data_IF_306263960926
#
_entry.id   IF_306263960926
#
_cell.length_a   1.000
_cell.length_b   1.000
_cell.length_c   1.000
_cell.angle_alpha   90.00
_cell.angle_beta   90.00
_cell.angle_gamma   90.00
#
_symmetry.space_group_name_H-M   'P 1'
#
loop_
_entity.id
_entity.type
_entity.pdbx_description
1 polymer ?
#
# COMPACT_ATOMS: atom_id res chain seq x y z
N UNK A 1 27.62 -78.47 -27.97
CA UNK A 1 27.23 -76.75 -28.50
C UNK A 1 28.93 -76.07 -29.55
N UNK A 2 29.69 -76.63 -29.57
CA UNK A 2 30.92 -76.09 -30.22
C UNK A 2 31.20 -76.27 -31.60
N UNK A 3 30.02 -77.38 -32.09
CA UNK A 3 30.50 -77.12 -33.52
C UNK A 3 29.63 -76.03 -34.59
N UNK A 4 28.59 -75.95 -33.57
CA UNK A 4 27.69 -74.69 -34.43
C UNK A 4 28.42 -73.36 -34.69
N UNK A 5 29.15 -72.88 -34.19
CA UNK A 5 29.97 -71.92 -33.97
C UNK A 5 30.95 -71.80 -35.27
N UNK A 6 31.76 -72.65 -35.49
CA UNK A 6 32.62 -72.76 -36.31
C UNK A 6 32.10 -72.58 -37.64
N UNK A 7 30.81 -73.04 -38.14
CA UNK A 7 29.70 -72.59 -39.53
C UNK A 7 29.50 -71.54 -39.68
N UNK A 8 29.59 -70.84 -38.61
CA UNK A 8 28.57 -69.65 -38.97
C UNK A 8 29.40 -68.05 -38.63
N UNK A 9 30.85 -68.71 -38.67
CA UNK A 9 31.90 -67.15 -37.99
C UNK A 9 31.56 -66.07 -39.20
N UNK A 10 31.63 -65.98 -40.80
CA UNK A 10 31.10 -65.12 -41.29
C UNK A 10 29.90 -64.24 -41.11
N UNK A 11 28.80 -64.97 -41.16
CA UNK A 11 27.43 -64.28 -40.15
C UNK A 11 27.75 -63.12 -38.91
N UNK A 12 28.16 -63.84 -38.54
CA UNK A 12 28.76 -63.24 -37.36
C UNK A 12 29.59 -61.95 -37.23
N UNK A 13 30.37 -62.19 -38.02
CA UNK A 13 31.24 -61.36 -38.37
C UNK A 13 30.66 -60.15 -39.38
N UNK A 14 29.79 -60.57 -40.40
CA UNK A 14 28.78 -59.82 -40.97
C UNK A 14 27.77 -59.20 -39.96
N UNK A 15 27.17 -59.33 -39.16
CA UNK A 15 26.17 -58.89 -38.03
C UNK A 15 27.20 -57.85 -37.17
N UNK A 16 28.41 -58.05 -36.76
CA UNK A 16 29.11 -57.07 -36.17
C UNK A 16 29.54 -55.74 -36.60
N UNK A 17 29.49 -56.17 -38.39
CA UNK A 17 30.38 -54.69 -38.80
C UNK A 17 28.68 -54.14 -39.10
N UNK A 18 27.43 -54.82 -39.06
CA UNK A 18 26.28 -53.94 -39.28
C UNK A 18 25.71 -53.44 -38.21
N UNK A 19 26.57 -53.88 -36.86
CA UNK A 19 26.09 -53.40 -35.72
C UNK A 19 26.62 -52.07 -36.22
N UNK A 20 28.11 -51.91 -36.10
CA UNK A 20 28.81 -51.24 -35.64
C UNK A 20 29.24 -50.01 -36.61
N UNK A 21 28.28 -50.28 -38.01
CA UNK A 21 27.87 -49.27 -38.95
C UNK A 21 26.85 -48.64 -38.73
N UNK A 22 25.72 -49.46 -38.26
CA UNK A 22 24.75 -48.84 -37.38
C UNK A 22 24.97 -47.73 -36.61
N UNK A 23 25.76 -48.28 -35.63
CA UNK A 23 26.12 -47.48 -34.26
C UNK A 23 26.89 -46.39 -35.03
N UNK A 24 28.05 -45.97 -35.85
CA UNK A 24 28.95 -45.08 -36.41
C UNK A 24 27.84 -44.16 -37.17
N UNK A 25 26.62 -44.93 -37.96
CA UNK A 25 25.68 -43.74 -38.65
C UNK A 25 24.79 -42.95 -37.29
N UNK A 26 24.49 -43.60 -36.43
CA UNK A 26 23.57 -43.33 -35.74
C UNK A 26 24.21 -42.00 -34.75
N UNK A 27 26.09 -42.56 -34.49
CA UNK A 27 26.55 -41.43 -33.56
C UNK A 27 27.01 -40.11 -34.92
N UNK A 28 27.10 -40.53 -36.22
CA UNK A 28 27.34 -39.80 -37.01
C UNK A 28 25.98 -38.19 -37.08
N UNK A 29 24.97 -39.47 -37.44
CA UNK A 29 23.54 -38.28 -37.38
C UNK A 29 23.26 -37.95 -36.52
N UNK A 30 23.41 -38.28 -34.97
CA UNK A 30 23.64 -37.45 -33.74
C UNK A 30 24.68 -35.90 -33.77
N UNK A 31 25.94 -36.33 -34.13
CA UNK A 31 26.59 -35.30 -34.02
C UNK A 31 26.27 -34.18 -35.32
N UNK A 32 25.41 -34.78 -36.52
CA UNK A 32 25.20 -33.82 -37.73
C UNK A 32 23.91 -32.98 -37.05
N UNK A 33 23.45 -33.06 -36.38
CA UNK A 33 22.43 -32.36 -35.84
C UNK A 33 22.98 -30.75 -34.90
N UNK A 34 23.31 -30.17 -36.10
CA UNK A 34 23.59 -28.45 -35.36
C UNK A 34 22.23 -28.32 -34.78
N UNK A 35 22.40 -27.87 -33.47
CA UNK A 35 21.31 -27.60 -32.75
C UNK A 35 20.98 -26.19 -33.40
N UNK A 36 20.20 -26.05 -34.05
CA UNK A 36 19.68 -24.09 -34.76
C UNK A 36 19.75 -23.63 -33.23
N UNK A 37 20.66 -23.04 -32.66
CA UNK A 37 20.99 -21.87 -31.74
C UNK A 37 19.84 -21.10 -32.16
N UNK A 38 18.55 -20.88 -31.78
CA UNK A 38 17.58 -20.00 -31.73
C UNK A 38 17.98 -19.06 -31.53
N UNK A 39 18.63 -18.10 -31.71
CA UNK A 39 19.44 -16.44 -31.42
C UNK A 39 18.04 -15.91 -30.76
N UNK A 40 17.85 -15.58 -29.89
CA UNK A 40 17.00 -14.44 -29.46
C UNK A 40 17.26 -12.71 -29.67
N UNK A 41 16.74 -12.37 -30.39
CA UNK A 41 16.98 -11.03 -30.70
C UNK A 41 16.28 -10.34 -30.23
N UNK A 42 16.95 -8.97 -29.70
CA UNK A 42 15.93 -7.42 -29.60
C UNK A 42 16.45 -7.13 -30.48
N UNK A 43 15.87 -5.48 -30.26
CA UNK A 43 16.05 -4.50 -31.48
C UNK A 43 16.36 -3.34 -30.85
N UNK A 44 16.81 -2.09 -31.85
CA UNK A 44 17.00 -1.08 -30.85
C UNK A 44 16.18 -0.07 -31.55
N UNK A 45 15.13 0.13 -30.41
CA UNK A 45 14.57 1.46 -30.36
C UNK A 45 14.59 2.87 -30.48
N UNK A 46 14.16 4.20 -30.79
CA UNK A 46 13.69 5.12 -30.29
C UNK A 46 12.47 5.52 -29.74
N UNK A 47 12.57 5.82 -28.65
CA UNK A 47 10.84 5.89 -27.72
C UNK A 47 11.13 6.87 -26.17
N UNK A 48 10.12 6.73 -25.99
CA UNK A 48 10.19 7.28 -24.52
C UNK A 48 10.64 6.58 -23.20
N UNK A 49 11.28 6.70 -22.18
CA UNK A 49 11.36 5.84 -21.25
C UNK A 49 10.87 6.51 -19.60
N UNK A 50 10.57 5.39 -18.82
CA UNK A 50 9.68 6.04 -17.81
C UNK A 50 10.30 5.47 -16.89
N UNK A 51 11.64 5.81 -15.70
CA UNK A 51 11.67 4.92 -14.52
C UNK A 51 11.14 4.84 -12.97
N UNK A 52 10.57 3.93 -12.67
CA UNK A 52 9.70 3.91 -12.04
C UNK A 52 9.76 3.25 -10.67
N UNK A 53 9.16 3.93 -9.27
CA UNK A 53 9.67 3.26 -8.11
C UNK A 53 8.19 2.04 -8.08
N UNK A 54 8.43 0.92 -7.70
CA UNK A 54 6.57 0.01 -7.59
C UNK A 54 6.54 -0.19 -5.86
N UNK A 55 5.12 0.01 -5.94
CA UNK A 55 4.94 -0.24 -4.27
C UNK A 55 3.18 -0.57 -4.25
N UNK A 56 3.05 -1.36 -2.92
CA UNK A 56 1.83 -1.42 -3.00
C UNK A 56 0.83 -0.72 -1.72
N UNK A 57 0.31 -0.81 -1.39
CA UNK A 57 -0.91 0.25 -0.76
C UNK A 57 -2.02 0.05 -0.53
N UNK A 58 -2.73 0.82 0.32
CA UNK A 58 -4.13 0.33 0.44
C UNK A 58 -4.59 2.04 0.53
N UNK A 59 -5.57 1.73 -0.01
CA UNK A 59 -6.75 3.06 -0.37
C UNK A 59 -7.42 2.91 1.31
N UNK A 60 -7.11 4.65 1.66
CA UNK A 60 -7.73 5.43 2.47
C UNK A 60 -8.84 6.93 2.49
N UNK A 61 -9.54 7.02 3.07
CA UNK A 61 -10.28 8.43 3.27
C UNK A 61 -9.31 8.90 3.72
N UNK A 62 -8.85 10.55 3.33
CA UNK A 62 -7.82 11.38 3.73
C UNK A 62 -8.08 11.76 5.43
N UNK A 63 -9.80 11.79 5.59
CA UNK A 63 -10.50 12.45 6.89
C UNK A 63 -11.19 10.54 6.92
N UNK A 64 -10.74 10.25 8.32
CA UNK A 64 -11.52 9.25 8.27
C UNK A 64 -11.33 9.50 10.33
N UNK A 65 -12.53 9.12 10.84
CA UNK A 65 -13.26 9.70 12.04
C UNK A 65 -13.93 8.84 12.84
N UNK A 66 -13.19 8.11 13.89
CA UNK A 66 -13.42 6.84 14.57
C UNK A 66 -14.27 7.51 15.69
N UNK A 67 -15.62 7.30 15.70
CA UNK A 67 -16.70 8.01 16.73
C UNK A 67 -16.82 6.86 18.03
N UNK A 68 -16.36 7.38 19.23
CA UNK A 68 -16.30 6.79 20.57
C UNK A 68 -17.47 7.68 21.51
N UNK A 69 -17.33 7.17 22.57
CA UNK A 69 -18.18 7.81 23.53
C UNK A 69 -17.37 8.57 25.00
N UNK A 70 -17.74 10.00 24.91
CA UNK A 70 -16.70 10.20 26.42
C UNK A 70 -17.39 9.41 27.92
N UNK A 71 -18.36 9.16 27.85
CA UNK A 71 -19.19 8.90 28.87
C UNK A 71 -19.73 7.16 28.50
N UNK A 72 -19.62 6.53 30.14
CA UNK A 72 -19.96 5.21 29.57
C UNK A 72 -21.73 4.93 29.36
N UNK A 73 -22.28 4.16 28.41
CA UNK A 73 -23.67 4.39 28.92
C UNK A 73 -24.44 3.13 28.04
N UNK A 74 -25.42 2.83 28.09
CA UNK A 74 -26.26 1.94 26.95
C UNK A 74 -26.74 2.94 25.72
N UNK A 75 -26.87 2.16 25.14
CA UNK A 75 -27.24 2.68 23.61
C UNK A 75 -28.86 2.80 23.85
N UNK A 76 -29.55 3.55 23.14
CA UNK A 76 -31.15 3.66 23.39
C UNK A 76 -31.14 3.98 21.78
N UNK A 77 -30.70 4.57 21.35
CA UNK A 77 -31.57 4.73 19.87
C UNK A 77 -30.30 4.77 18.55
N UNK A 78 -30.26 4.27 17.48
CA UNK A 78 -29.08 4.62 16.93
C UNK A 78 -29.90 5.14 15.09
N UNK A 79 -29.74 6.18 15.53
CA UNK A 79 -30.33 7.01 13.87
C UNK A 79 -29.81 6.91 12.67
N UNK A 80 -28.35 6.16 12.44
CA UNK A 80 -27.98 6.30 11.62
C UNK A 80 -27.54 5.10 10.85
N UNK A 81 -27.40 4.29 9.13
CA UNK A 81 -27.19 3.29 9.00
C UNK A 81 -26.03 2.95 8.17
N UNK A 82 -25.28 1.79 7.88
CA UNK A 82 -23.97 1.68 7.18
C UNK A 82 -24.43 2.20 5.53
N UNK A 83 -23.16 3.00 5.49
CA UNK A 83 -23.15 3.51 3.86
C UNK A 83 -24.13 4.75 3.68
N UNK A 84 -24.78 5.31 4.61
CA UNK A 84 -25.44 6.56 4.76
C UNK A 84 -24.37 7.52 4.87
N UNK A 85 -25.21 8.70 3.76
CA UNK A 85 -24.13 9.76 4.34
C UNK A 85 -25.03 10.63 5.47
N UNK A 86 -23.72 11.23 6.11
CA UNK A 86 -23.96 12.29 7.36
C UNK A 86 -23.71 13.97 7.41
N UNK A 87 -24.15 14.78 7.66
CA UNK A 87 -23.51 16.00 7.79
C UNK A 87 -23.11 16.12 8.91
N UNK A 88 -21.67 17.26 9.05
CA UNK A 88 -20.90 17.39 10.40
C UNK A 88 -22.12 17.97 11.40
N UNK A 89 -22.16 17.77 12.74
CA UNK A 89 -23.16 18.12 13.44
C UNK A 89 -24.36 17.32 13.40
N UNK A 90 -24.47 16.31 12.50
CA UNK A 90 -25.93 15.12 12.50
C UNK A 90 -25.38 14.10 13.85
N UNK A 91 -26.93 14.17 14.49
CA UNK A 91 -26.73 13.25 15.77
C UNK A 91 -26.88 11.72 15.11
N UNK A 92 -25.95 10.78 15.93
CA UNK A 92 -25.60 9.62 15.01
C UNK A 92 -26.20 8.60 16.30
N UNK A 93 -25.94 8.93 17.34
CA UNK A 93 -26.39 8.03 18.56
C UNK A 93 -26.95 8.75 19.86
N UNK A 94 -27.49 7.97 20.45
CA UNK A 94 -28.29 8.39 21.94
C UNK A 94 -27.92 7.43 22.78
N UNK A 95 -27.64 7.36 23.96
CA UNK A 95 -27.13 6.58 25.15
C UNK A 95 -28.23 7.36 25.67
N UNK A 96 -28.72 5.91 27.20
CA UNK A 96 -29.30 6.51 28.23
C UNK A 96 -29.36 7.75 29.27
N UNK A 97 -29.65 8.53 29.25
CA UNK A 97 -29.40 9.69 29.60
C UNK A 97 -30.61 9.74 31.16
N UNK A 98 -31.24 8.86 31.48
CA UNK A 98 -32.47 8.98 32.68
C UNK A 98 -31.56 9.26 33.63
N UNK A 99 -30.35 8.79 34.62
CA UNK A 99 -30.05 9.17 35.72
C UNK A 99 -29.06 10.62 35.54
N UNK A 100 -28.21 11.00 34.50
CA UNK A 100 -27.47 12.11 34.40
C UNK A 100 -28.63 12.97 34.55
N UNK A 101 -30.11 13.41 33.70
CA UNK A 101 -31.23 13.82 33.60
C UNK A 101 -31.71 14.17 35.23
N UNK A 102 -31.57 13.49 35.95
CA UNK A 102 -32.59 13.29 37.13
C UNK A 102 -31.35 14.54 38.05
N UNK A 103 -29.79 13.93 37.96
CA UNK A 103 -28.77 14.33 38.70
C UNK A 103 -28.84 16.00 37.95
N UNK A 104 -29.23 16.42 36.52
CA UNK A 104 -28.98 18.19 36.17
C UNK A 104 -30.15 18.53 37.11
N UNK A 105 -31.29 17.94 36.75
CA UNK A 105 -32.70 18.67 37.59
C UNK A 105 -32.02 18.72 39.00
N UNK A 106 -31.25 18.22 39.94
CA UNK A 106 -30.76 18.18 40.98
C UNK A 106 -29.70 19.36 41.20
N UNK A 107 -28.49 19.46 40.59
CA UNK A 107 -27.55 20.28 40.32
C UNK A 107 -28.42 21.91 40.11
N UNK A 108 -29.80 21.63 39.25
CA UNK A 108 -30.67 23.00 38.36
C UNK A 108 -31.14 23.47 39.75
N UNK A 109 -31.72 22.91 40.43
CA UNK A 109 -32.48 23.06 42.10
C UNK A 109 -31.33 24.06 42.80
N UNK A 110 -30.09 22.90 43.05
CA UNK A 110 -29.30 23.94 43.63
C UNK A 110 -28.57 25.01 43.64
N UNK A 111 -28.39 25.36 42.01
CA UNK A 111 -28.04 26.49 41.34
C UNK A 111 -29.06 27.36 41.57
N UNK A 112 -30.18 26.98 41.46
CA UNK A 112 -31.59 28.32 41.68
C UNK A 112 -31.88 28.54 43.23
N UNK A 113 -31.07 28.04 44.48
CA UNK A 113 -31.33 28.34 45.87
C UNK A 113 -30.06 29.15 45.95
N UNK A 114 -28.93 28.77 45.57
CA UNK A 114 -27.22 29.23 45.47
C UNK A 114 -27.60 30.83 44.93
N UNK A 115 -28.30 31.07 43.40
CA UNK A 115 -28.54 32.05 43.02
C UNK A 115 -29.67 32.96 43.88
N UNK A 116 -30.74 32.55 44.17
CA UNK A 116 -31.22 33.40 45.26
C UNK A 116 -30.69 34.28 46.55
N UNK A 117 -29.79 33.41 47.17
CA UNK A 117 -28.94 33.92 48.26
C UNK A 117 -27.79 34.47 47.55
N UNK A 118 -27.42 34.53 46.66
CA UNK A 118 -26.59 35.46 46.35
C UNK A 118 -27.19 36.64 45.98
N UNK A 119 -28.20 36.57 45.25
CA UNK A 119 -29.21 38.52 44.84
C UNK A 119 -29.39 38.85 46.19
N UNK A 120 -29.73 37.82 47.48
CA UNK A 120 -30.56 38.59 48.74
C UNK A 120 -29.26 39.53 49.17
N UNK A 121 -28.27 38.56 49.34
CA UNK A 121 -26.85 38.65 49.92
C UNK A 121 -26.41 40.00 49.28
N UNK A 122 -26.32 40.21 48.04
CA UNK A 122 -25.66 41.64 47.05
C UNK A 122 -26.40 42.46 47.94
N UNK A 123 -27.75 42.15 47.79
CA UNK A 123 -28.28 43.54 48.25
C UNK A 123 -28.42 43.70 49.51
N UNK A 124 -27.56 43.07 50.36
CA UNK A 124 -27.58 43.40 51.74
C UNK A 124 -26.16 44.01 52.01
N UNK A 125 -25.33 43.62 50.86
CA UNK A 125 -23.86 44.32 51.24
C UNK A 125 -23.97 45.63 50.52
N UNK A 126 -24.83 45.55 49.39
CA UNK A 126 -24.86 47.22 48.95
C UNK A 126 -25.39 48.42 50.14
N UNK A 127 -26.27 47.93 51.06
CA UNK A 127 -26.87 48.46 52.17
C UNK A 127 -26.06 48.52 53.24
N UNK A 128 -24.78 48.07 52.96
CA UNK A 128 -23.76 48.12 54.26
C UNK A 128 -24.60 46.78 55.56
N UNK A 129 -25.44 45.98 55.08
CA UNK A 129 -25.95 44.98 56.35
C UNK A 129 -24.95 44.03 56.56
N UNK A 130 -24.01 43.50 55.43
CA UNK A 130 -23.38 42.31 55.73
C UNK A 130 -21.87 42.74 55.39
N UNK A 131 -20.58 41.94 56.01
CA UNK A 131 -19.40 42.27 55.66
C UNK A 131 -18.96 41.72 53.78
N UNK A 132 -17.98 42.08 53.44
CA UNK A 132 -17.42 42.08 52.02
C UNK A 132 -17.17 40.23 52.56
N UNK A 133 -16.58 39.77 53.60
CA UNK A 133 -16.06 39.08 54.04
C UNK A 133 -16.79 37.56 53.84
N UNK A 134 -18.54 38.17 54.16
CA UNK A 134 -19.68 37.21 54.55
C UNK A 134 -20.45 37.28 52.92
N UNK A 135 -20.20 38.07 52.28
CA UNK A 135 -20.70 38.21 50.97
C UNK A 135 -19.81 37.08 49.85
N UNK A 136 -18.07 37.49 49.84
CA UNK A 136 -17.46 36.66 49.54
C UNK A 136 -17.41 35.19 49.55
N UNK A 137 -17.59 34.99 50.55
CA UNK A 137 -18.43 33.15 51.23
C UNK A 137 -19.62 32.98 50.25
N UNK A 138 -20.34 33.76 49.98
CA UNK A 138 -21.76 33.58 49.03
C UNK A 138 -21.48 33.24 47.77
N UNK A 139 -20.53 34.23 47.38
CA UNK A 139 -20.21 34.28 46.10
C UNK A 139 -19.73 33.14 45.84
N UNK A 140 -18.66 32.36 46.91
CA UNK A 140 -18.07 31.49 46.32
C UNK A 140 -19.11 29.83 46.58
N UNK A 141 -19.83 30.34 47.19
CA UNK A 141 -20.92 29.42 47.24
C UNK A 141 -21.78 28.99 45.84
N UNK A 142 -22.21 30.11 45.57
CA UNK A 142 -22.83 30.15 44.18
C UNK A 142 -22.48 29.80 42.87
N UNK A 143 -20.71 29.99 42.47
CA UNK A 143 -19.48 29.36 41.64
C UNK A 143 -19.85 28.15 41.73
N UNK A 144 -19.38 27.63 43.08
CA UNK A 144 -19.54 26.09 42.82
C UNK A 144 -20.67 25.65 42.56
N UNK A 145 -21.80 26.05 42.98
CA UNK A 145 -23.26 25.05 42.29
C UNK A 145 -23.20 25.50 41.02
N UNK A 146 -22.90 26.53 40.34
CA UNK A 146 -23.09 27.21 38.51
C UNK A 146 -22.02 26.27 38.33
N UNK A 147 -21.27 26.04 38.67
CA UNK A 147 -20.00 25.28 38.51
C UNK A 147 -20.11 22.83 37.95
N UNK A 148 -20.82 23.13 39.56
CA UNK A 148 -21.33 21.62 39.31
C UNK A 148 -22.80 21.53 38.63
N UNK A 149 -23.72 22.52 38.21
CA UNK A 149 -24.43 22.37 36.60
C UNK A 149 -23.87 22.73 35.50
N UNK A 150 -23.00 23.28 35.20
CA UNK A 150 -22.44 23.31 34.16
C UNK A 150 -21.21 21.47 33.85
N UNK A 151 -21.12 21.39 34.58
CA UNK A 151 -20.70 19.65 34.92
C UNK A 151 -22.12 18.90 34.03
N UNK A 152 -22.90 18.51 34.71
CA UNK A 152 -24.01 17.74 35.43
C UNK A 152 -25.06 18.10 33.67
N UNK A 153 -24.70 19.33 33.04
CA UNK A 153 -25.11 20.18 31.80
C UNK A 153 -24.16 18.96 30.63
N UNK A 154 -23.08 19.11 30.82
CA UNK A 154 -22.17 18.49 29.68
C UNK A 154 -22.16 17.25 29.63
N UNK A 155 -22.47 16.53 30.81
CA UNK A 155 -22.53 15.26 31.27
C UNK A 155 -23.70 14.56 30.39
N UNK A 156 -24.83 15.40 30.41
CA UNK A 156 -26.04 14.97 29.72
C UNK A 156 -25.90 15.25 28.03
N UNK A 157 -24.86 16.47 27.90
CA UNK A 157 -24.83 16.60 26.22
C UNK A 157 -24.12 15.73 25.76
N UNK A 158 -23.03 14.86 26.33
CA UNK A 158 -22.27 13.59 25.82
C UNK A 158 -23.29 12.89 25.79
N UNK A 159 -24.57 12.31 26.32
CA UNK A 159 -24.93 11.85 25.63
C UNK A 159 -25.30 11.44 24.26
N UNK A 160 -25.35 12.36 23.68
CA UNK A 160 -25.90 12.91 22.30
C UNK A 160 -24.43 12.39 21.65
N UNK A 161 -24.50 11.42 20.47
CA UNK A 161 -22.80 11.60 19.51
C UNK A 161 -23.26 11.98 18.48
N UNK A 162 -22.41 12.82 18.18
CA UNK A 162 -22.70 13.79 16.77
C UNK A 162 -21.32 13.08 15.82
N UNK A 163 -21.32 13.40 14.65
CA UNK A 163 -20.09 13.67 13.87
C UNK A 163 -19.41 14.78 13.93
N UNK A 164 -18.12 15.10 13.75
CA UNK A 164 -17.52 16.05 14.05
C UNK A 164 -17.36 16.24 12.46
N UNK A 165 -17.25 15.38 11.24
CA UNK A 165 -16.82 15.62 9.82
C UNK A 165 -18.51 15.32 8.94
N UNK A 166 -18.29 15.81 8.17
CA UNK A 166 -19.34 14.84 6.87
C UNK A 166 -19.01 13.93 6.35
N UNK A 167 -19.52 12.82 6.08
CA UNK A 167 -19.03 12.03 5.55
C UNK A 167 -20.35 10.41 5.30
N UNK A 168 -19.09 9.51 5.08
CA UNK A 168 -20.29 8.23 4.77
C UNK A 168 -20.13 7.52 6.35
N UNK A 169 -20.98 6.54 6.71
CA UNK A 169 -21.00 5.91 7.84
C UNK A 169 -19.98 4.67 6.89
N UNK A 170 -18.92 4.08 7.62
CA UNK A 170 -18.29 2.96 7.39
C UNK A 170 -18.36 1.87 8.15
N UNK A 171 -18.67 1.05 8.14
CA UNK A 171 -19.05 -0.40 8.58
C UNK A 171 -20.24 -0.41 9.48
N UNK A 172 -20.73 -1.71 10.62
CA UNK A 172 -21.56 -1.52 10.84
C UNK A 172 -22.12 -0.72 11.95
N UNK A 173 -22.59 0.09 12.21
CA UNK A 173 -23.03 0.82 14.01
C UNK A 173 -23.03 -0.37 15.13
N UNK A 174 -22.67 0.19 15.86
CA UNK A 174 -22.73 -0.54 17.50
C UNK A 174 -24.33 -0.75 17.90
N UNK A 175 -25.04 -1.56 17.44
CA UNK A 175 -26.49 -1.84 17.94
C UNK A 175 -27.07 -1.62 19.08
N UNK A 176 -28.29 -1.02 19.64
CA UNK A 176 -29.21 -0.47 20.18
C UNK A 176 -29.23 -1.86 21.24
N UNK A 177 -29.13 -1.41 22.86
CA UNK A 177 -29.10 -2.11 23.46
C UNK A 177 -27.43 -2.50 24.05
N UNK A 178 -26.34 -2.28 23.22
CA UNK A 178 -24.99 -2.57 23.57
C UNK A 178 -24.65 -1.37 24.97
N UNK A 179 -23.73 -1.75 25.67
CA UNK A 179 -23.36 -0.75 26.64
C UNK A 179 -22.22 -0.85 26.14
N UNK A 180 -21.38 0.81 25.61
CA UNK A 180 -20.20 1.44 25.33
C UNK A 180 -19.66 1.91 26.48
N UNK A 181 -17.93 1.68 26.91
CA UNK A 181 -17.45 2.06 27.81
C UNK A 181 -17.00 3.37 27.27
N UNK A 182 -16.39 4.35 27.87
CA UNK A 182 -15.34 5.64 27.89
C UNK A 182 -14.02 4.87 28.66
N UNK A 183 -13.48 3.64 27.90
CA UNK A 183 -12.26 3.10 28.59
C UNK A 183 -10.72 4.42 28.37
N UNK A 184 -10.08 4.43 29.06
CA UNK A 184 -8.59 5.04 29.01
C UNK A 184 -7.58 4.54 28.28
N UNK A 185 -7.78 3.00 28.17
CA UNK A 185 -6.83 2.53 27.19
C UNK A 185 -7.13 2.24 25.72
N UNK A 186 -8.28 1.95 25.23
CA UNK A 186 -9.04 1.90 24.31
C UNK A 186 -10.16 2.27 24.35
N UNK A 187 -10.44 3.51 23.88
CA UNK A 187 -11.71 3.75 23.49
C UNK A 187 -12.34 2.85 22.55
N UNK A 188 -13.86 2.26 22.81
CA UNK A 188 -14.72 1.76 22.40
C UNK A 188 -15.41 2.36 21.14
N UNK A 189 -15.22 1.99 19.65
CA UNK A 189 -15.66 2.49 18.35
C UNK A 189 -16.52 2.17 18.14
N UNK A 190 -17.97 2.84 18.28
CA UNK A 190 -19.38 2.57 17.93
C UNK A 190 -19.33 2.86 16.52
N UNK A 191 -19.06 3.63 15.37
CA UNK A 191 -18.73 3.55 14.04
C UNK A 191 -17.34 4.37 13.40
N UNK A 192 -17.43 4.32 12.21
CA UNK A 192 -16.86 5.20 11.74
C UNK A 192 -17.03 5.94 10.80
N UNK A 193 -16.67 7.46 10.66
CA UNK A 193 -16.86 8.19 9.30
C UNK A 193 -15.88 9.05 8.91
N UNK A 194 -15.95 8.41 7.26
CA UNK A 194 -15.08 8.89 6.30
C UNK A 194 -15.66 9.69 4.92
N UNK A 195 -14.47 10.56 4.81
CA UNK A 195 -15.33 11.72 3.27
C UNK A 195 -14.99 10.40 2.10
N UNK A 196 -15.75 10.36 1.30
CA UNK A 196 -15.07 9.63 0.39
C UNK A 196 -14.91 10.10 -0.82
N UNK A 197 -14.83 11.37 -0.71
CA UNK A 197 -14.53 12.34 -2.57
C UNK A 197 -13.22 12.38 -2.20
N UNK A 198 -12.35 12.73 -1.11
CA UNK A 198 -11.16 12.81 -0.95
C UNK A 198 -10.30 11.30 -0.57
N UNK A 199 -9.88 10.62 -1.42
CA UNK A 199 -9.18 9.39 -1.16
C UNK A 199 -7.64 9.51 -1.28
N UNK A 200 -7.36 8.52 -0.50
CA UNK A 200 -5.85 8.38 -1.21
C UNK A 200 -5.13 7.03 -1.00
N UNK A 201 -3.96 6.79 -1.33
CA UNK A 201 -3.02 5.67 -1.18
C UNK A 201 -1.98 6.05 0.13
N UNK A 202 -2.10 5.08 0.91
CA UNK A 202 -0.89 4.79 1.80
C UNK A 202 -0.24 3.61 1.50
N UNK A 203 0.50 4.24 0.19
CA UNK A 203 1.82 2.73 0.04
C UNK A 203 3.20 3.03 0.80
N UNK A 204 3.76 1.58 0.35
CA UNK A 204 4.98 1.23 1.14
C UNK A 204 5.89 1.08 0.22
N UNK A 205 7.20 1.94 0.64
CA UNK A 205 7.74 1.94 -0.34
C UNK A 205 9.07 1.50 0.48
N UNK A 206 9.86 0.41 0.03
CA UNK A 206 11.16 -0.16 0.13
C UNK A 206 12.70 1.06 0.23
N UNK A 207 13.20 1.28 1.58
CA UNK A 207 14.17 2.19 1.87
C UNK A 207 15.10 1.90 0.52
N UNK A 208 15.51 1.17 0.17
CA UNK A 208 16.38 0.95 -1.02
C UNK A 208 15.81 2.37 -2.38
N UNK A 209 14.66 2.31 -2.21
CA UNK A 209 14.10 3.28 -3.45
C UNK A 209 13.44 4.54 -3.11
N UNK A 210 13.13 4.89 -1.76
CA UNK A 210 12.77 6.16 -1.25
C UNK A 210 13.53 7.42 -1.32
N UNK A 211 15.30 7.02 -1.85
CA UNK A 211 15.88 8.31 -1.96
C UNK A 211 15.33 9.01 -3.46
N UNK A 212 14.72 8.10 -4.19
CA UNK A 212 14.31 8.48 -5.39
C UNK A 212 12.87 9.15 -5.91
N UNK A 213 12.22 8.89 -4.58
CA UNK A 213 10.77 9.48 -4.14
C UNK A 213 11.00 10.66 -3.57
N UNK A 214 9.84 11.61 -4.78
CA UNK A 214 9.95 13.33 -4.22
C UNK A 214 8.38 13.48 -3.84
N UNK A 215 7.86 14.59 -3.38
CA UNK A 215 6.37 15.04 -3.46
C UNK A 215 6.30 15.76 -4.79
N UNK A 216 5.37 15.47 -5.43
CA UNK A 216 4.85 15.83 -6.55
C UNK A 216 4.69 15.39 -7.70
N UNK A 217 5.39 14.32 -7.57
CA UNK A 217 5.08 13.28 -8.66
C UNK A 217 4.27 12.18 -8.71
N UNK A 218 3.94 11.81 -10.33
CA UNK A 218 2.98 11.81 -10.43
C UNK A 218 2.60 10.12 -10.27
N UNK A 219 1.58 9.46 -10.25
CA UNK A 219 1.68 7.82 -9.48
C UNK A 219 0.52 7.56 -10.24
N UNK A 220 1.08 6.62 -11.08
CA UNK A 220 0.06 5.01 -11.61
C UNK A 220 -0.48 4.33 -10.93
N UNK A 221 -1.49 3.90 -11.20
CA UNK A 221 -1.83 2.66 -10.26
C UNK A 221 -2.92 2.04 -10.55
N UNK A 222 -3.13 1.13 -10.11
CA UNK A 222 -3.82 0.10 -10.75
C UNK A 222 -4.79 -0.60 -8.96
N UNK A 223 -6.42 -1.12 -8.92
CA UNK A 223 -7.03 -1.70 -7.65
C UNK A 223 -7.25 -3.57 -8.39
N UNK A 224 -6.67 -4.17 -7.14
CA UNK A 224 -7.01 -5.25 -7.70
C UNK A 224 -8.32 -5.70 -7.98
N UNK A 225 -9.72 -5.30 -7.17
CA UNK A 225 -10.91 -4.81 -7.98
C UNK A 225 -10.87 -4.48 -9.26
N UNK A 226 -10.34 -3.77 -10.06
CA UNK A 226 -10.08 -2.98 -11.40
C UNK A 226 -8.75 -3.39 -12.22
N UNK A 227 -8.04 -4.48 -12.47
CA UNK A 227 -7.11 -4.59 -12.23
C UNK A 227 -6.60 -4.21 -13.63
N UNK A 228 -7.86 -3.46 -14.96
CA UNK A 228 -7.68 -3.16 -16.28
C UNK A 228 -8.28 -2.14 -16.22
N UNK A 229 -7.97 -1.21 -14.85
CA UNK A 229 -8.77 0.39 -15.04
C UNK A 229 -7.13 0.84 -14.60
N UNK A 230 -6.41 1.88 -15.11
CA UNK A 230 -5.44 2.81 -14.78
C UNK A 230 -6.20 3.63 -13.93
N UNK A 231 -5.52 4.60 -12.49
CA UNK A 231 -6.08 5.40 -12.48
C UNK A 231 -4.82 6.74 -12.29
N UNK A 232 -4.99 7.45 -11.99
CA UNK A 232 -3.57 8.36 -11.73
C UNK A 232 -3.84 9.22 -10.38
N UNK A 233 -2.78 9.65 -9.73
CA UNK A 233 -2.69 10.72 -8.36
C UNK A 233 -1.11 11.22 -8.33
N UNK A 234 -0.72 11.78 -7.15
CA UNK A 234 0.27 12.37 -7.09
C UNK A 234 0.99 12.15 -6.08
N UNK A 235 2.46 12.21 -5.23
CA UNK A 235 2.94 12.06 -4.22
C UNK A 235 2.82 13.15 -3.80
N UNK A 236 1.86 13.08 -1.97
CA UNK A 236 1.30 14.58 -1.50
C UNK A 236 2.14 13.99 -0.05
N UNK A 237 2.77 13.25 0.06
CA UNK A 237 3.22 13.63 1.28
C UNK A 237 4.29 12.37 1.36
N UNK A 238 5.83 12.13 1.56
CA UNK A 238 6.53 11.13 2.43
C UNK A 238 6.83 10.96 3.73
N UNK A 239 6.37 9.77 4.57
CA UNK A 239 6.38 9.82 5.99
C UNK A 239 8.04 10.44 6.36
N UNK A 240 8.16 10.59 7.38
CA UNK A 240 9.91 10.57 7.70
C UNK A 240 10.11 9.40 8.94
N UNK A 241 9.03 8.85 8.79
CA UNK A 241 8.62 7.27 10.10
C UNK A 241 8.91 6.32 9.71
N UNK A 242 9.83 5.37 9.38
CA UNK A 242 9.91 4.36 9.11
C UNK A 242 9.03 3.01 9.54
N UNK A 243 8.38 2.35 8.66
CA UNK A 243 7.75 0.94 9.29
C UNK A 243 8.45 -0.26 9.43
N UNK A 244 8.71 -1.31 10.02
CA UNK A 244 8.92 -1.96 9.74
C UNK A 244 8.04 -3.42 9.76
N UNK A 245 8.26 -4.26 8.17
CA UNK A 245 7.57 -5.34 8.01
C UNK A 245 7.84 -6.50 7.13
N UNK A 246 7.54 -7.67 7.71
CA UNK A 246 8.43 -8.90 7.87
C UNK A 246 10.16 -8.47 7.73
N UNK A 247 10.86 -7.92 8.72
CA UNK A 247 12.34 -7.18 8.65
C UNK A 247 12.94 -6.69 7.72
N UNK A 248 11.36 -6.01 6.61
CA UNK A 248 12.17 -5.28 6.28
C UNK A 248 11.56 -3.81 6.10
N UNK A 249 12.24 -2.86 5.76
CA UNK A 249 12.30 -1.26 6.18
C UNK A 249 10.85 -1.03 5.20
N UNK A 250 9.88 -0.09 5.50
CA UNK A 250 9.55 0.68 4.71
C UNK A 250 9.26 1.99 5.01
N UNK A 251 9.14 2.77 4.23
CA UNK A 251 8.28 4.10 4.33
C UNK A 251 6.96 4.13 3.35
N UNK A 252 6.35 5.15 4.48
CA UNK A 252 4.98 5.32 4.24
C UNK A 252 4.79 5.90 3.02
N UNK A 253 4.22 6.55 1.91
CA UNK A 253 3.96 8.00 0.95
C UNK A 253 2.82 7.08 0.68
N UNK A 254 2.30 8.88 0.82
CA UNK A 254 0.77 9.01 0.48
C UNK A 254 0.44 9.85 -0.29
N UNK A 255 -0.44 8.79 -0.74
CA UNK A 255 -0.68 9.57 -2.79
C UNK A 255 -2.31 10.11 -2.84
N UNK A 256 -2.25 10.91 -3.44
CA UNK A 256 -3.63 11.64 -3.68
C UNK A 256 -4.48 10.88 -4.43
N UNK A 257 -5.70 10.77 -5.02
CA UNK A 257 -6.36 10.28 -6.10
C UNK A 257 -6.71 10.98 -6.55
N UNK A 258 -6.57 11.67 -8.10
CA UNK A 258 -6.81 12.97 -9.16
C UNK A 258 -8.08 12.72 -9.26
N UNK A 259 -9.12 11.10 -9.40
CA UNK A 259 -10.74 10.91 -9.71
C UNK A 259 -10.81 9.76 -9.01
N UNK A 260 -11.46 9.31 -8.40
CA UNK A 260 -11.79 7.96 -7.51
C UNK A 260 -13.32 7.81 -8.40
N UNK A 261 -14.30 8.23 -9.24
CA UNK A 261 -15.05 7.98 -10.12
C UNK A 261 -15.95 7.38 -9.24
N UNK A 262 -16.18 7.41 -7.71
CA UNK A 262 -16.80 6.77 -7.26
C UNK A 262 -16.62 5.33 -7.13
N UNK A 263 -15.77 4.59 -7.77
CA UNK A 263 -15.53 3.16 -7.98
C UNK A 263 -14.62 3.04 -6.75
N UNK A 264 -13.84 3.14 -6.19
CA UNK A 264 -13.01 3.31 -5.43
C UNK A 264 -13.27 3.39 -4.02
N UNK A 265 -13.08 2.19 -3.19
CA UNK A 265 -13.39 2.14 -1.57
C UNK A 265 -12.69 1.88 -0.50
N UNK A 266 -12.53 2.74 0.49
CA UNK A 266 -11.23 2.24 1.63
C UNK A 266 -11.11 1.07 1.83
N UNK A 267 -9.57 0.24 1.94
CA UNK A 267 -9.51 -0.69 1.85
C UNK A 267 -8.86 -1.47 0.83
N UNK A 268 -9.33 -0.78 -0.26
CA UNK A 268 -8.89 -1.81 -1.33
C UNK A 268 -7.73 -1.36 -1.64
N UNK A 269 -6.95 -3.07 -2.18
CA UNK A 269 -5.33 -2.64 -2.49
C UNK A 269 -5.07 -2.01 -3.54
N UNK A 270 -4.12 -1.55 -3.48
CA UNK A 270 -3.53 -0.50 -4.70
C UNK A 270 -2.09 -1.32 -4.94
N UNK A 271 -1.67 -0.93 -6.43
CA UNK A 271 -0.61 -1.28 -6.90
C UNK A 271 0.18 -0.59 -7.34
N UNK A 272 0.79 0.65 -7.18
CA UNK A 272 1.15 1.99 -7.80
C UNK A 272 2.56 1.90 -8.13
N UNK A 273 2.57 2.91 -9.03
CA UNK A 273 3.96 2.98 -9.57
C UNK A 273 4.18 4.08 -9.68
N UNK A 274 5.52 4.85 -8.96
CA UNK A 274 5.86 6.58 -8.98
C UNK A 274 6.50 6.97 -10.17
N UNK A 275 6.19 7.56 -10.66
CA UNK A 275 6.98 7.89 -11.87
C UNK A 275 8.27 8.72 -11.00
N UNK A 276 9.32 8.04 -11.09
CA UNK A 276 10.55 8.91 -10.54
C UNK A 276 11.62 10.04 -11.44
N UNK A 277 11.08 9.39 -13.01
CA UNK A 277 12.27 9.87 -13.72
C UNK A 277 11.51 10.07 -14.99
N UNK A 278 11.01 10.36 -16.23
CA UNK A 278 11.01 10.10 -17.41
C UNK A 278 12.26 10.99 -18.56
N UNK A 279 12.42 10.20 -19.46
CA UNK A 279 12.95 10.75 -21.00
C UNK A 279 12.67 10.62 -22.56
N UNK A 280 12.04 11.29 -22.75
CA UNK A 280 11.49 11.06 -24.54
C UNK A 280 12.68 11.56 -25.23
N UNK A 281 12.07 11.00 -26.56
CA UNK A 281 13.02 10.73 -27.47
C UNK A 281 14.24 9.88 -27.57
N UNK A 282 14.75 8.67 -26.55
CA UNK A 282 16.26 8.27 -26.45
C UNK A 282 15.90 7.01 -26.81
N UNK A 283 17.46 6.47 -27.50
CA UNK A 283 17.52 5.49 -27.85
C UNK A 283 17.48 4.40 -26.60
N UNK A 284 16.79 3.42 -27.21
CA UNK A 284 16.24 2.28 -26.14
C UNK A 284 16.59 0.74 -26.39
N UNK A 285 17.01 0.48 -25.72
CA UNK A 285 17.48 -1.46 -26.17
C UNK A 285 16.76 -2.43 -24.55
N UNK A 286 16.22 -3.22 -25.34
CA UNK A 286 16.22 -4.16 -24.01
C UNK A 286 16.80 -4.91 -23.21
N UNK A 287 16.89 -4.62 -21.96
CA UNK A 287 17.77 -4.41 -20.81
C UNK A 287 18.32 -6.02 -20.69
N UNK A 288 17.81 -7.20 -21.42
CA UNK A 288 18.31 -8.65 -21.88
C UNK A 288 19.54 -8.53 -22.56
N UNK A 289 19.83 -7.48 -23.59
CA UNK A 289 20.73 -7.37 -24.15
C UNK A 289 21.58 -6.32 -24.29
N UNK A 290 22.05 -6.07 -22.62
CA UNK A 290 23.08 -5.73 -22.13
C UNK A 290 23.90 -6.24 -21.32
N UNK A 291 24.88 -6.52 -21.93
CA UNK A 291 26.37 -6.96 -21.60
C UNK A 291 27.29 -6.18 -20.33
N UNK A 292 28.05 -6.81 -19.59
CA UNK A 292 28.40 -5.72 -18.18
C UNK A 292 29.90 -7.09 -18.10
N UNK A 293 30.69 -6.42 -18.34
CA UNK A 293 32.03 -6.89 -18.28
C UNK A 293 33.00 -6.03 -16.82
N UNK A 294 32.66 -5.92 -15.62
CA UNK A 294 33.19 -5.22 -14.83
C UNK A 294 33.01 -4.06 -14.92
N UNK A 295 33.69 -3.03 -15.61
CA UNK A 295 33.63 -1.61 -15.53
C UNK A 295 33.23 -1.30 -16.95
N UNK A 296 32.85 -2.37 -18.11
CA UNK A 296 31.97 -1.50 -18.88
C UNK A 296 30.99 -2.12 -19.58
N UNK A 297 29.85 -1.45 -19.90
CA UNK A 297 28.65 -2.29 -20.45
C UNK A 297 28.99 -1.81 -22.28
N UNK A 298 28.28 -2.82 -22.49
CA UNK A 298 27.72 -3.23 -23.91
C UNK A 298 26.77 -4.01 -24.34
N UNK A 299 26.47 -3.92 -25.94
CA UNK A 299 25.34 -4.17 -26.47
C UNK A 299 25.92 -5.12 -27.96
N UNK A 300 26.19 -6.34 -28.07
CA UNK A 300 25.94 -7.10 -28.96
C UNK A 300 25.11 -7.03 -30.37
N UNK A 301 25.87 -6.17 -31.39
CA UNK A 301 25.15 -5.82 -32.70
C UNK A 301 25.24 -7.07 -33.40
N UNK A 302 24.10 -7.77 -33.79
CA UNK A 302 23.67 -8.79 -34.86
C UNK A 302 23.69 -8.18 -36.53
N UNK A 303 24.91 -8.64 -37.08
CA UNK A 303 24.69 -8.35 -38.48
C UNK A 303 24.29 -9.79 -39.25
N UNK A 304 22.54 -10.08 -39.49
CA UNK A 304 22.06 -10.78 -40.54
C UNK A 304 22.14 -11.52 -41.38
N UNK A 305 23.23 -10.57 -42.55
CA UNK A 305 23.82 -10.86 -43.72
C UNK A 305 25.30 -11.77 -43.62
N UNK A 306 26.26 -11.26 -42.81
CA UNK A 306 27.22 -11.58 -42.08
C UNK A 306 27.20 -12.87 -41.19
N UNK A 307 26.55 -12.59 -40.38
CA UNK A 307 26.27 -13.15 -39.00
C UNK A 307 27.26 -12.76 -38.34
N UNK A 308 28.18 -12.14 -38.21
CA UNK A 308 28.78 -11.65 -37.77
C UNK A 308 28.27 -10.48 -36.19
N UNK A 309 28.94 -10.39 -35.19
CA UNK A 309 28.48 -9.86 -33.62
C UNK A 309 30.01 -8.75 -33.91
N UNK A 310 29.27 -7.33 -33.70
CA UNK A 310 30.36 -6.48 -33.05
C UNK A 310 29.71 -5.74 -31.83
N UNK A 311 30.73 -5.90 -30.66
CA UNK A 311 30.65 -5.24 -29.76
C UNK A 311 30.47 -3.16 -29.82
N UNK A 312 29.57 -2.61 -28.91
CA UNK A 312 29.33 -1.26 -28.89
C UNK A 312 29.06 -1.19 -27.92
N UNK A 313 30.44 -0.09 -27.21
CA UNK A 313 30.66 0.40 -25.64
C UNK A 313 29.20 1.28 -25.61
N UNK A 314 28.07 1.25 -24.56
CA UNK A 314 26.80 1.55 -24.55
C UNK A 314 26.86 2.46 -23.12
N UNK A 315 26.71 3.58 -22.62
CA UNK A 315 26.63 4.54 -21.65
C UNK A 315 25.04 4.54 -20.98
N UNK A 316 25.07 3.48 -19.74
CA UNK A 316 23.61 3.60 -19.55
C UNK A 316 23.15 4.86 -19.03
N UNK A 317 21.58 5.07 -19.24
CA UNK A 317 20.98 6.09 -18.34
C UNK A 317 19.61 5.77 -17.86
N UNK A 318 18.21 6.06 -18.19
CA UNK A 318 17.21 5.51 -17.27
C UNK A 318 17.00 4.15 -17.33
N UNK A 319 16.62 3.53 -16.42
CA UNK A 319 16.42 2.26 -16.68
C UNK A 319 14.28 1.84 -16.45
N UNK A 320 13.94 1.13 -17.29
CA UNK A 320 12.62 0.65 -16.53
C UNK A 320 12.67 -0.97 -16.18
N UNK A 321 11.98 -1.52 -16.16
CA UNK A 321 11.56 -3.58 -15.67
C UNK A 321 12.26 -4.08 -16.88
N UNK A 322 12.10 -3.43 -18.39
CA UNK A 322 12.48 -4.02 -19.62
C UNK A 322 13.31 -3.58 -20.11
N UNK A 323 13.41 -2.52 -19.98
CA UNK A 323 14.36 -1.72 -21.04
C UNK A 323 15.05 -0.91 -20.48
N UNK A 324 16.48 -0.13 -21.06
CA UNK A 324 17.23 1.10 -20.90
C UNK A 324 17.54 2.11 -22.15
N UNK A 325 17.89 2.77 -21.47
CA UNK A 325 17.97 4.22 -22.47
C UNK A 325 19.62 3.83 -22.65
N UNK A 326 20.18 4.24 -23.54
CA UNK A 326 21.55 4.09 -23.92
C UNK A 326 22.16 5.41 -24.72
N UNK A 327 23.43 5.56 -24.37
CA UNK A 327 23.73 6.50 -25.19
C UNK A 327 25.39 6.14 -26.04
N UNK A 328 25.25 5.71 -27.29
CA UNK A 328 26.59 5.33 -27.87
C UNK A 328 26.26 5.52 -29.28
N UNK A 329 28.00 5.67 -29.66
CA UNK A 329 28.88 5.71 -30.88
C UNK A 329 28.33 4.71 -31.68
N UNK A 330 27.94 4.46 -32.91
CA UNK A 330 27.48 3.80 -33.80
C UNK A 330 26.91 2.32 -33.67
N UNK A 331 25.42 3.10 -32.52
CA UNK A 331 24.30 2.63 -32.71
C UNK A 331 23.48 3.26 -33.68
N UNK A 332 22.86 2.04 -34.28
CA UNK A 332 21.79 2.65 -34.55
C UNK A 332 19.97 2.27 -34.89
N UNK A 333 19.20 2.88 -34.80
CA UNK A 333 17.95 2.60 -34.98
C UNK A 333 17.39 1.18 -35.39
N UNK A 334 17.00 0.40 -35.00
CA UNK A 334 16.55 -0.75 -36.09
C UNK A 334 17.89 -1.96 -35.73
N UNK A 335 19.17 -1.35 -35.02
CA UNK A 335 20.20 -2.77 -35.18
C UNK A 335 19.74 -3.63 -34.47
N UNK A 336 19.82 -5.07 -34.77
CA UNK A 336 19.80 -6.02 -34.26
C UNK A 336 20.72 -6.71 -32.88
N UNK A 337 19.82 -7.10 -31.99
CA UNK A 337 21.09 -6.80 -30.84
C UNK A 337 20.99 -8.70 -30.09
N UNK A 338 21.79 -9.31 -29.80
CA UNK A 338 22.05 -10.17 -29.09
C UNK A 338 21.41 -10.10 -27.79
N UNK A 339 20.57 -11.56 -27.41
CA UNK A 339 19.79 -11.17 -25.99
C UNK A 339 20.90 -12.47 -25.26
N UNK A 340 21.02 -11.71 -23.96
CA UNK A 340 22.54 -12.83 -23.33
C UNK A 340 21.74 -13.95 -22.68
N UNK A 341 22.33 -15.09 -23.13
CA UNK A 341 21.70 -16.34 -22.22
C UNK A 341 21.80 -16.55 -21.23
N UNK A 342 20.61 -16.64 -20.50
CA UNK A 342 20.37 -17.27 -19.08
C UNK A 342 21.26 -18.43 -18.77
N UNK A 343 22.54 -18.43 -18.24
CA UNK A 343 22.88 -18.94 -17.98
C UNK A 343 22.31 -20.36 -16.56
N UNK A 344 21.88 -21.14 -17.02
CA UNK A 344 20.57 -21.87 -16.44
C UNK A 344 21.62 -22.77 -15.44
N UNK A 345 22.46 -22.99 -14.25
CA UNK A 345 22.86 -23.48 -13.47
C UNK A 345 22.47 -24.79 -13.23
N UNK A 346 22.51 -25.68 -14.05
CA UNK A 346 22.70 -27.12 -13.81
C UNK A 346 22.98 -27.32 -12.66
N UNK A 347 22.40 -27.39 -11.20
CA UNK A 347 22.98 -28.34 -10.51
C UNK A 347 22.67 -29.24 -10.97
N UNK A 348 24.43 -30.02 -11.56
CA UNK A 348 24.65 -31.60 -11.46
C UNK A 348 24.12 -32.26 -10.07
N UNK A 349 23.25 -32.73 -9.82
CA UNK A 349 23.13 -33.91 -8.67
C UNK A 349 23.50 -34.93 -9.36
N UNK A 350 24.62 -35.02 -8.92
CA UNK A 350 25.66 -36.15 -8.74
C UNK A 350 25.03 -37.24 -7.29
N UNK A 351 23.88 -38.12 -7.22
CA UNK A 351 23.58 -38.96 -6.75
C UNK A 351 24.81 -39.72 -6.66
N UNK A 352 25.82 -39.98 -5.70
CA UNK A 352 26.28 -40.82 -5.03
C UNK A 352 26.04 -41.87 -4.69
N UNK A 353 26.15 -43.21 -4.87
CA UNK A 353 25.62 -44.47 -4.75
C UNK A 353 25.12 -44.65 -3.11
N UNK A 354 23.94 -45.26 -2.46
CA UNK A 354 24.09 -45.26 -1.23
C UNK A 354 25.07 -46.06 -0.36
N UNK A 355 25.48 -45.89 0.93
CA UNK A 355 26.27 -46.76 1.60
C UNK A 355 25.38 -47.84 1.73
N UNK A 356 26.25 -49.46 1.79
CA UNK A 356 25.48 -50.56 2.03
C UNK A 356 26.09 -50.81 3.32
N UNK A 357 25.21 -51.07 4.55
CA UNK A 357 25.21 -51.54 5.72
C UNK A 357 24.21 -52.79 5.93
#
# INVERSE_FOLDING_TARGET
MMNFVKRNKYILVAAAILLAGSYGGYKYYQSSQVAVETVKIGEVKKGNIVETVSATGSLSAQDNVDISSKITGRIVEVLVKENQHVNAGDVLVRLDATSLNATLAQMKAKLHNAQATYDRNLNLLNRGAISQSAFDSVEADYLVAKSNYEKAASDVSDTIITTPISGYIIGKPTPVGQTISSGISTPQVIMSVATLDNMEIETLVDESDIGQVKNGQKVKFTVDAYPNETFTGKVRLISRSATTENNVIYYKVYVTVDDAKGKLLPTMTARTEIIVDEADDVTIVPLNCVYNDGSRHYVKVYNEKTKETRDVDVTLGLTSDSEVAVTANGLSIGDKLLVKKAVSKQTSNRMGPPPMH
#
